data_IF_799271563366
#
_entry.id   IF_799271563366
#
_cell.length_a   1.000
_cell.length_b   1.000
_cell.length_c   1.000
_cell.angle_alpha   90.00
_cell.angle_beta   90.00
_cell.angle_gamma   90.00
#
_symmetry.space_group_name_H-M   'P 1'
#
loop_
_entity.id
_entity.type
_entity.pdbx_description
1 polymer ?
#
# COMPACT_ATOMS: atom_id res chain seq x y z
N UNK A 1 6.48 15.05 -46.57
CA UNK A 1 6.40 15.08 -45.30
C UNK A 1 4.55 15.10 -44.51
N UNK A 2 3.72 14.28 -44.55
CA UNK A 2 2.74 14.32 -44.13
C UNK A 2 2.26 15.29 -43.49
N UNK A 3 1.52 15.77 -43.24
CA UNK A 3 0.40 16.65 -41.94
C UNK A 3 0.19 16.06 -41.16
N UNK A 4 0.90 16.28 -39.86
CA UNK A 4 0.62 15.79 -38.54
C UNK A 4 -0.99 16.38 -38.60
N UNK A 5 -1.95 15.57 -38.51
CA UNK A 5 -3.59 15.13 -38.23
C UNK A 5 -3.43 15.51 -36.71
N UNK A 6 -4.15 17.04 -36.80
CA UNK A 6 -4.55 17.84 -34.90
C UNK A 6 -5.74 17.21 -34.68
N UNK A 7 -4.92 16.23 -33.46
CA UNK A 7 -5.81 16.00 -32.82
C UNK A 7 -7.64 16.63 -32.64
N UNK A 8 -8.47 16.12 -32.72
CA UNK A 8 -10.04 16.91 -32.33
C UNK A 8 -10.30 16.87 -31.51
N UNK A 9 -10.63 18.51 -31.07
CA UNK A 9 -10.80 19.02 -29.86
C UNK A 9 -12.00 18.59 -29.14
N UNK A 10 -12.89 17.86 -29.43
CA UNK A 10 -13.32 16.99 -28.24
C UNK A 10 -12.72 15.91 -27.99
N UNK A 11 -11.79 15.41 -28.48
CA UNK A 11 -10.71 14.06 -27.83
C UNK A 11 -9.94 15.03 -26.94
N UNK A 12 -9.60 15.85 -27.12
CA UNK A 12 -8.26 16.79 -26.14
C UNK A 12 -9.23 17.30 -24.92
N UNK A 13 -10.41 17.54 -24.93
CA UNK A 13 -11.45 18.24 -24.18
C UNK A 13 -12.09 17.00 -22.85
N UNK A 14 -12.59 15.93 -23.95
CA UNK A 14 -12.45 14.07 -22.92
C UNK A 14 -11.12 13.78 -22.04
N UNK A 15 -10.56 14.02 -22.94
CA UNK A 15 -8.97 13.58 -21.83
C UNK A 15 -8.63 14.57 -20.69
N UNK A 16 -9.38 16.05 -21.18
CA UNK A 16 -8.66 16.72 -19.91
C UNK A 16 -9.62 16.15 -18.91
N UNK A 17 -11.27 16.30 -19.22
CA UNK A 17 -12.16 16.05 -18.20
C UNK A 17 -11.69 14.43 -17.45
N UNK A 18 -11.43 13.54 -18.21
CA UNK A 18 -11.14 12.43 -17.70
C UNK A 18 -9.74 12.21 -17.08
N UNK A 19 -8.74 13.11 -16.97
CA UNK A 19 -7.58 13.59 -16.28
C UNK A 19 -8.01 14.32 -15.16
N UNK A 20 -9.19 14.99 -15.23
CA UNK A 20 -8.96 15.99 -13.75
C UNK A 20 -10.22 15.06 -13.03
N UNK A 21 -10.96 14.11 -13.28
CA UNK A 21 -12.10 13.45 -12.50
C UNK A 21 -10.92 11.81 -12.18
N UNK A 22 -10.10 11.82 -13.16
CA UNK A 22 -9.46 10.63 -11.98
C UNK A 22 -8.37 11.05 -11.35
N UNK A 23 -7.79 12.40 -11.18
CA UNK A 23 -7.64 13.08 -10.38
C UNK A 23 -8.09 13.01 -8.99
N UNK A 24 -9.17 13.54 -9.27
CA UNK A 24 -10.14 13.94 -7.72
C UNK A 24 -10.49 12.46 -7.34
N UNK A 25 -10.36 11.21 -8.24
CA UNK A 25 -10.76 9.69 -7.86
C UNK A 25 -9.50 9.61 -6.76
N UNK A 26 -8.50 9.59 -7.42
CA UNK A 26 -7.12 9.41 -6.29
C UNK A 26 -7.08 9.86 -5.65
N UNK A 27 -7.52 11.20 -5.21
CA UNK A 27 -7.71 12.07 -3.71
C UNK A 27 -8.75 11.52 -3.00
N UNK A 28 -9.83 10.92 -3.62
CA UNK A 28 -11.09 10.81 -2.41
C UNK A 28 -10.37 9.14 -2.56
N UNK A 29 -9.77 8.41 -3.09
CA UNK A 29 -9.16 7.34 -1.99
C UNK A 29 -8.21 7.46 -1.06
N UNK A 30 -7.16 8.18 -1.35
CA UNK A 30 -6.00 8.53 -0.30
C UNK A 30 -6.62 9.23 1.26
N UNK A 31 -7.67 10.25 0.78
CA UNK A 31 -8.53 10.64 2.24
C UNK A 31 -9.39 9.61 2.84
N UNK A 32 -9.61 8.60 2.44
CA UNK A 32 -11.31 7.81 3.07
C UNK A 32 -10.08 6.64 3.00
N UNK A 33 -8.74 5.96 2.89
CA UNK A 33 -8.11 4.93 2.80
C UNK A 33 -9.08 3.83 3.63
N UNK A 34 -9.41 4.41 4.91
CA UNK A 34 -9.63 3.43 6.05
C UNK A 34 -10.86 3.17 5.24
N UNK A 35 -11.85 3.72 4.78
CA UNK A 35 -13.11 3.14 4.68
C UNK A 35 -13.55 2.70 3.52
N UNK A 36 -12.21 2.23 2.25
CA UNK A 36 -12.08 2.14 1.03
C UNK A 36 -11.51 1.10 0.30
N UNK A 37 -10.84 0.58 1.28
CA UNK A 37 -9.98 -0.68 0.94
C UNK A 37 -9.04 -0.54 0.37
N UNK A 38 -8.62 -0.09 2.46
CA UNK A 38 -6.80 0.05 2.53
C UNK A 38 -6.15 -1.38 1.96
N UNK A 39 -4.77 -1.37 1.93
CA UNK A 39 -4.16 -2.39 1.55
C UNK A 39 -3.10 -2.63 2.61
N UNK A 40 -2.86 -1.68 3.41
CA UNK A 40 -1.72 -1.44 4.28
C UNK A 40 -2.35 -0.52 5.19
N UNK A 41 -2.04 -0.78 6.42
CA UNK A 41 -1.72 0.17 7.61
C UNK A 41 -0.79 0.09 8.51
N UNK A 42 -0.39 1.31 9.12
CA UNK A 42 0.82 1.77 9.54
C UNK A 42 -0.09 1.65 11.19
N UNK A 43 0.91 0.84 12.48
CA UNK A 43 0.67 1.48 13.69
C UNK A 43 1.87 2.41 14.40
N UNK A 44 1.28 3.17 14.74
CA UNK A 44 2.12 4.15 15.45
C UNK A 44 2.28 3.68 17.36
N UNK A 45 3.27 3.43 17.43
CA UNK A 45 3.41 3.73 19.44
C UNK A 45 3.91 4.44 19.87
N UNK A 46 2.80 5.47 20.56
CA UNK A 46 3.04 6.55 21.58
C UNK A 46 3.52 6.13 22.72
N UNK A 47 4.40 7.28 23.25
CA UNK A 47 5.40 6.95 24.40
C UNK A 47 4.48 7.58 25.01
N UNK A 48 3.24 7.64 25.38
CA UNK A 48 2.29 8.28 26.30
C UNK A 48 0.95 7.46 26.50
N UNK A 49 1.46 6.07 26.52
CA UNK A 49 0.00 5.15 26.83
C UNK A 49 -1.15 5.58 26.14
N UNK A 50 -1.50 6.60 25.30
CA UNK A 50 -2.46 6.84 24.95
C UNK A 50 -3.04 5.96 23.65
N UNK A 51 -2.82 4.84 23.73
CA UNK A 51 -3.83 4.07 22.24
C UNK A 51 -2.42 3.82 21.47
N UNK A 52 -3.12 2.86 20.49
CA UNK A 52 -2.57 2.82 19.10
C UNK A 52 -2.82 3.52 18.51
N UNK A 53 -2.30 4.70 17.36
CA UNK A 53 -2.46 5.24 16.82
C UNK A 53 -2.19 4.30 15.22
N UNK A 54 -3.26 4.82 14.25
CA UNK A 54 -3.29 3.79 13.07
C UNK A 54 -3.47 4.70 11.59
N UNK A 55 -2.38 4.33 10.75
CA UNK A 55 -2.18 5.51 9.99
C UNK A 55 -3.05 4.43 8.57
N UNK A 56 -3.57 4.67 7.58
CA UNK A 56 -4.40 3.89 6.63
C UNK A 56 -4.08 3.86 5.27
N UNK A 57 -3.27 3.24 4.63
CA UNK A 57 -3.29 3.66 3.03
C UNK A 57 -3.31 2.52 2.03
N UNK A 58 -3.04 3.49 0.36
CA UNK A 58 -2.81 1.98 -0.68
C UNK A 58 -1.36 2.19 -1.17
N UNK A 59 -0.84 1.15 -1.14
CA UNK A 59 0.71 0.65 -1.95
C UNK A 59 0.76 1.19 -3.36
N UNK A 60 0.03 0.84 -3.61
CA UNK A 60 0.05 1.66 -5.24
C UNK A 60 -0.25 3.52 -4.97
N UNK A 61 -0.67 3.82 -4.37
CA UNK A 61 -0.20 5.54 -3.84
C UNK A 61 0.97 6.01 -3.16
N UNK A 62 1.45 5.20 -2.44
CA UNK A 62 3.02 5.04 -1.98
C UNK A 62 4.39 4.96 -3.05
N UNK A 63 3.99 3.76 -3.81
CA UNK A 63 4.97 3.57 -4.94
C UNK A 63 4.68 4.63 -5.42
N UNK A 64 4.06 5.34 -5.86
CA UNK A 64 4.02 6.65 -7.06
C UNK A 64 4.79 7.77 -6.33
N UNK A 65 4.92 7.76 -5.04
CA UNK A 65 4.75 9.39 -4.50
C UNK A 65 5.96 9.45 -3.42
N UNK A 66 6.28 8.62 -2.88
CA UNK A 66 7.45 7.94 -1.33
C UNK A 66 8.41 8.04 -2.30
N UNK A 67 9.45 8.34 -1.68
CA UNK A 67 11.18 8.04 -2.24
C UNK A 67 11.22 6.43 -2.36
N UNK A 68 12.51 5.73 -2.84
CA UNK A 68 12.40 4.66 -3.07
C UNK A 68 12.75 3.49 -1.28
N UNK A 69 13.57 4.51 -0.53
CA UNK A 69 14.14 4.62 0.63
C UNK A 69 12.72 3.78 1.90
N UNK A 70 11.46 4.58 1.42
CA UNK A 70 10.58 4.43 2.33
C UNK A 70 9.97 3.19 2.21
N UNK A 71 9.77 2.17 1.08
CA UNK A 71 9.53 0.98 1.00
C UNK A 71 10.26 -0.27 1.75
N UNK A 72 11.43 0.15 1.65
CA UNK A 72 12.49 -0.55 2.27
C UNK A 72 12.36 -0.59 4.04
N UNK A 73 11.88 0.03 4.70
CA UNK A 73 11.69 1.04 5.81
C UNK A 73 10.45 0.55 6.37
N UNK A 74 9.41 0.80 5.80
CA UNK A 74 8.03 0.70 6.15
C UNK A 74 6.91 -0.35 5.21
N UNK A 75 7.27 -0.98 4.39
CA UNK A 75 7.00 -2.49 4.16
C UNK A 75 7.40 -3.69 4.11
N UNK A 76 9.01 -3.41 4.05
CA UNK A 76 9.90 -4.65 4.71
C UNK A 76 9.20 -5.25 5.97
N UNK A 77 8.69 -6.45 5.80
CA UNK A 77 8.23 -7.05 6.64
C UNK A 77 9.29 -7.47 7.92
N UNK A 78 9.52 -6.80 9.30
CA UNK A 78 10.63 -7.05 10.32
C UNK A 78 10.51 -8.98 9.98
N UNK A 79 11.86 -9.35 10.01
CA UNK A 79 11.75 -11.05 9.90
C UNK A 79 11.47 -11.39 11.21
N UNK A 80 10.52 -12.20 11.32
CA UNK A 80 9.88 -12.96 12.50
C UNK A 80 10.57 -12.38 13.86
N UNK A 81 10.01 -12.56 14.75
CA UNK A 81 10.82 -12.48 16.13
C UNK A 81 11.66 -13.28 16.07
N UNK A 82 13.12 -13.22 16.52
CA UNK A 82 14.24 -14.01 17.17
C UNK A 82 13.55 -15.26 17.87
N UNK A 83 13.67 -16.46 17.32
CA UNK A 83 12.50 -17.29 18.06
C UNK A 83 13.27 -17.58 19.24
N UNK A 84 12.71 -17.32 20.40
CA UNK A 84 13.21 -17.60 21.96
C UNK A 84 13.72 -19.18 21.66
N UNK A 85 14.78 -19.72 22.18
CA UNK A 85 15.12 -20.89 22.43
C UNK A 85 13.74 -21.65 23.03
N UNK A 86 12.78 -21.42 23.77
CA UNK A 86 11.23 -22.14 24.33
C UNK A 86 10.64 -22.03 23.34
N UNK A 87 10.41 -21.14 22.12
CA UNK A 87 9.49 -21.11 20.79
C UNK A 87 9.83 -22.68 19.84
N UNK A 88 11.34 -23.10 19.42
CA UNK A 88 11.82 -23.69 18.75
C UNK A 88 11.29 -25.77 19.40
N UNK A 89 11.04 -25.83 21.06
CA UNK A 89 11.13 -26.56 21.45
C UNK A 89 9.34 -27.05 21.58
N UNK A 90 8.34 -26.03 21.21
CA UNK A 90 6.57 -26.64 20.87
C UNK A 90 6.41 -26.45 19.41
N UNK A 91 7.59 -26.33 18.32
CA UNK A 91 7.40 -26.27 16.73
C UNK A 91 7.60 -27.71 17.01
N UNK A 92 8.71 -28.06 17.43
CA UNK A 92 9.16 -29.64 17.52
C UNK A 92 8.33 -31.16 17.69
N UNK A 93 6.94 -30.62 18.03
CA UNK A 93 5.69 -31.46 18.29
C UNK A 93 4.75 -31.35 17.65
N UNK A 94 4.53 -29.97 16.86
CA UNK A 94 3.47 -30.29 15.94
C UNK A 94 3.83 -31.28 14.67
N UNK A 95 2.95 -31.92 14.15
CA UNK A 95 3.26 -32.79 12.84
C UNK A 95 2.78 -31.57 11.91
N UNK A 96 4.02 -31.73 10.97
CA UNK A 96 3.90 -30.89 9.55
C UNK A 96 2.50 -30.72 8.51
N UNK A 97 1.60 -29.29 9.05
CA UNK A 97 0.76 -29.12 8.11
C UNK A 97 1.82 -28.79 6.75
N UNK A 98 1.50 -28.97 5.71
CA UNK A 98 2.20 -28.75 4.50
C UNK A 98 1.56 -27.06 4.20
N UNK A 99 2.89 -26.27 3.92
CA UNK A 99 2.90 -25.08 3.40
C UNK A 99 1.91 -24.77 2.25
N UNK A 100 0.67 -23.92 2.63
CA UNK A 100 -0.21 -22.99 1.71
C UNK A 100 0.61 -21.89 1.07
N UNK A 101 1.23 -22.15 0.30
CA UNK A 101 1.90 -20.47 -0.19
C UNK A 101 0.19 -20.24 -1.34
N UNK A 102 0.08 -19.01 -1.28
CA UNK A 102 -1.05 -18.29 -1.87
C UNK A 102 0.06 -17.62 -2.92
N UNK A 103 -0.58 -17.55 -3.98
CA UNK A 103 0.44 -16.95 -5.62
C UNK A 103 0.04 -15.45 -5.35
#
# INVERSE_FOLDING_TARGET
MAPSAATPPALQEATRNSTITWQDDLQALFNHAKDRFADVVWELQGDDGKGVEEVWGHKAVVYARAPPSFQARYFSFKPPPPTTPFHILLLQLAPSLPSLRFR
#
